data_IF_109421125394
#
_entry.id   IF_109421125394
#
_cell.length_a   1.000
_cell.length_b   1.000
_cell.length_c   1.000
_cell.angle_alpha   90.00
_cell.angle_beta   90.00
_cell.angle_gamma   90.00
#
_symmetry.space_group_name_H-M   'P 1'
#
loop_
_entity.id
_entity.type
_entity.pdbx_description
1 polymer ?
#
# COMPACT_ATOMS: atom_id res chain seq x y z
N UNK A 1 2.32 -17.88 -57.54
CA UNK A 1 1.51 -18.58 -56.76
C UNK A 1 2.85 -18.78 -55.45
N UNK A 2 4.41 -19.19 -55.73
CA UNK A 2 5.41 -19.36 -55.01
C UNK A 2 5.61 -18.69 -53.70
N UNK A 3 5.47 -17.33 -53.73
CA UNK A 3 5.16 -16.02 -52.88
C UNK A 3 4.12 -16.38 -51.75
N UNK A 4 2.75 -16.47 -51.98
CA UNK A 4 2.01 -16.41 -51.03
C UNK A 4 1.98 -17.61 -49.91
N UNK A 5 2.59 -18.64 -50.46
CA UNK A 5 2.56 -20.07 -49.79
C UNK A 5 3.66 -20.21 -48.70
N UNK A 6 5.02 -18.78 -49.20
CA UNK A 6 6.33 -18.62 -48.47
C UNK A 6 5.99 -18.04 -47.17
N UNK A 7 5.21 -16.86 -47.60
CA UNK A 7 4.63 -15.88 -46.89
C UNK A 7 3.15 -16.09 -46.00
N UNK A 8 2.24 -17.16 -46.19
CA UNK A 8 1.53 -18.00 -45.18
C UNK A 8 2.41 -18.98 -44.41
N UNK A 9 3.26 -19.88 -44.62
CA UNK A 9 4.39 -20.31 -43.88
C UNK A 9 4.85 -19.52 -42.69
N UNK A 10 5.46 -18.63 -43.14
CA UNK A 10 6.31 -17.63 -42.57
C UNK A 10 5.13 -16.95 -41.28
N UNK A 11 3.92 -16.20 -41.73
CA UNK A 11 3.17 -15.78 -40.72
C UNK A 11 2.53 -17.24 -39.65
N UNK A 12 2.42 -18.41 -40.25
CA UNK A 12 2.08 -19.42 -39.33
C UNK A 12 3.04 -19.95 -38.40
N UNK A 13 4.40 -19.55 -39.11
CA UNK A 13 5.74 -19.48 -38.15
C UNK A 13 5.93 -18.85 -36.94
N UNK A 14 5.37 -17.36 -37.33
CA UNK A 14 5.62 -16.37 -36.25
C UNK A 14 4.05 -16.60 -35.25
N UNK A 15 3.19 -16.99 -35.91
CA UNK A 15 1.80 -17.09 -34.91
C UNK A 15 2.37 -18.24 -33.71
N UNK A 16 2.91 -19.46 -34.21
CA UNK A 16 3.45 -20.43 -33.41
C UNK A 16 4.50 -19.81 -32.40
N UNK A 17 5.73 -19.34 -32.52
CA UNK A 17 6.31 -19.09 -31.77
C UNK A 17 5.38 -17.98 -30.99
N UNK A 18 4.46 -17.18 -31.29
CA UNK A 18 4.07 -15.98 -30.27
C UNK A 18 3.20 -17.08 -29.64
N UNK A 19 2.39 -18.07 -29.89
CA UNK A 19 1.91 -18.71 -28.86
C UNK A 19 2.80 -19.49 -27.97
N UNK A 20 3.47 -20.12 -28.85
CA UNK A 20 4.89 -20.73 -27.63
C UNK A 20 5.62 -19.73 -26.25
N UNK A 21 5.78 -18.82 -26.82
CA UNK A 21 6.12 -17.60 -26.02
C UNK A 21 5.12 -17.09 -25.03
N UNK A 22 3.93 -16.73 -25.32
CA UNK A 22 2.82 -16.80 -24.42
C UNK A 22 2.55 -17.75 -24.06
N UNK A 23 2.97 -18.95 -24.03
CA UNK A 23 2.25 -19.99 -23.79
C UNK A 23 1.98 -20.21 -21.99
N UNK A 24 3.05 -19.66 -21.44
CA UNK A 24 3.57 -19.79 -19.67
C UNK A 24 1.86 -19.24 -19.57
N UNK A 25 1.48 -17.95 -19.84
CA UNK A 25 0.65 -16.62 -19.94
C UNK A 25 -0.39 -17.57 -19.70
N UNK A 26 -0.79 -18.57 -21.02
CA UNK A 26 -2.18 -19.04 -21.27
C UNK A 26 -2.36 -20.35 -20.29
N UNK A 27 -1.37 -21.18 -19.25
CA UNK A 27 -2.04 -21.33 -18.65
C UNK A 27 -2.27 -21.30 -17.01
N UNK A 28 -2.81 -21.34 -15.77
CA UNK A 28 -3.35 -21.03 -14.76
C UNK A 28 -1.95 -21.56 -13.86
N UNK A 29 -1.62 -20.30 -13.21
CA UNK A 29 0.01 -20.71 -12.17
C UNK A 29 0.98 -20.04 -12.97
N UNK A 30 1.47 -20.12 -13.94
CA UNK A 30 2.22 -19.94 -15.12
C UNK A 30 2.96 -18.70 -15.49
N UNK A 31 3.02 -17.74 -14.38
CA UNK A 31 3.24 -16.22 -14.70
C UNK A 31 4.61 -16.24 -15.57
N UNK A 32 4.71 -15.45 -16.64
CA UNK A 32 5.99 -14.46 -17.44
C UNK A 32 6.14 -13.51 -15.63
N UNK A 33 7.72 -13.10 -15.45
CA UNK A 33 7.65 -12.25 -14.43
C UNK A 33 7.31 -10.85 -14.87
N UNK A 34 6.23 -10.62 -13.77
CA UNK A 34 5.27 -9.65 -13.88
C UNK A 34 5.44 -8.89 -12.47
N UNK A 35 6.49 -8.13 -12.71
CA UNK A 35 7.00 -7.09 -11.64
C UNK A 35 5.86 -5.78 -11.19
N UNK A 36 6.41 -5.03 -12.80
CA UNK A 36 5.01 -4.12 -12.92
C UNK A 36 3.80 -4.59 -13.02
N UNK A 37 3.72 -5.60 -13.94
CA UNK A 37 1.58 -6.60 -13.49
C UNK A 37 1.72 -6.76 -12.61
N UNK A 38 1.97 -6.80 -11.69
CA UNK A 38 1.56 -7.71 -10.00
C UNK A 38 1.26 -6.02 -9.40
N UNK A 39 2.48 -5.37 -9.04
CA UNK A 39 2.24 -4.40 -8.24
C UNK A 39 1.97 -2.96 -8.62
N UNK A 40 1.61 -2.90 -10.09
CA UNK A 40 0.95 -1.60 -10.90
C UNK A 40 -0.30 -1.96 -11.69
N UNK A 41 -0.52 -2.90 -12.61
CA UNK A 41 -1.43 -2.69 -13.02
C UNK A 41 -2.89 -3.78 -12.60
N UNK A 42 -2.42 -5.01 -12.21
CA UNK A 42 -3.47 -5.42 -11.28
C UNK A 42 -4.24 -4.75 -10.71
N UNK A 43 -3.30 -4.40 -9.33
CA UNK A 43 -3.79 -3.34 -8.39
C UNK A 43 -5.18 -2.55 -9.23
N UNK A 44 -4.87 -1.93 -10.03
CA UNK A 44 -5.25 -0.79 -11.02
C UNK A 44 -6.63 -1.75 -11.09
N UNK A 45 -6.27 -2.69 -11.97
CA UNK A 45 -7.50 -3.32 -12.79
C UNK A 45 -8.57 -3.81 -12.06
N UNK A 46 -7.99 -4.37 -10.39
CA UNK A 46 -9.15 -4.94 -9.59
C UNK A 46 -9.47 -3.86 -8.90
N UNK A 47 -9.09 -3.18 -8.60
CA UNK A 47 -9.68 -1.89 -7.77
C UNK A 47 -10.83 -1.17 -8.71
N UNK A 48 -10.62 -0.92 -10.34
CA UNK A 48 -11.66 -0.38 -11.23
C UNK A 48 -12.75 -1.45 -11.24
N UNK A 49 -12.51 -2.42 -11.54
CA UNK A 49 -13.62 -3.80 -11.62
C UNK A 49 -14.31 -3.87 -10.38
N UNK A 50 -13.99 -3.77 -9.07
CA UNK A 50 -14.18 -4.23 -7.74
C UNK A 50 -15.34 -2.45 -7.56
N UNK A 51 -15.01 -1.64 -8.20
CA UNK A 51 -15.75 -0.14 -8.31
C UNK A 51 -16.76 0.23 -9.31
N UNK A 52 -16.91 -1.64 -9.82
CA UNK A 52 -18.45 -1.49 -10.93
C UNK A 52 -17.53 -0.88 -12.28
N UNK A 53 -16.77 -0.41 -12.69
CA UNK A 53 -15.98 0.30 -13.77
C UNK A 53 -16.16 2.04 -14.02
N UNK A 54 -16.87 2.46 -12.63
CA UNK A 54 -16.97 3.33 -12.57
C UNK A 54 -15.84 4.22 -11.38
N UNK A 55 -14.72 4.13 -11.62
CA UNK A 55 -13.65 4.98 -10.46
C UNK A 55 -13.44 6.12 -10.77
N UNK A 56 -13.34 7.19 -10.40
CA UNK A 56 -13.03 8.57 -10.46
C UNK A 56 -11.74 9.00 -9.67
N UNK A 57 -11.95 8.30 -8.36
CA UNK A 57 -11.07 8.59 -7.25
C UNK A 57 -10.76 7.43 -6.63
N UNK A 58 -9.20 6.75 -6.83
CA UNK A 58 -8.16 6.46 -5.94
C UNK A 58 -7.98 6.81 -4.61
N UNK A 59 -8.39 6.49 -3.06
CA UNK A 59 -8.14 6.70 -2.33
C UNK A 59 -6.53 5.90 -1.50
N UNK A 60 -6.98 4.92 -1.69
CA UNK A 60 -5.52 4.29 -1.35
C UNK A 60 -4.12 4.43 -1.90
N UNK A 61 -4.30 4.84 -3.39
CA UNK A 61 -3.05 5.34 -4.13
C UNK A 61 -2.30 6.50 -4.05
N UNK A 62 -1.38 6.52 -2.99
CA UNK A 62 -0.63 8.12 -3.00
C UNK A 62 -1.23 9.21 -2.19
N UNK A 63 -2.12 8.78 -1.38
CA UNK A 63 -2.69 9.54 -0.24
C UNK A 63 -4.26 9.84 -1.45
N UNK A 64 -4.60 9.73 -2.60
CA UNK A 64 -5.07 10.14 -3.21
C UNK A 64 -4.95 10.22 -4.80
N UNK A 65 -5.52 9.50 -5.46
CA UNK A 65 -5.18 9.87 -7.15
C UNK A 65 -6.26 10.08 -8.10
N UNK A 66 -6.36 10.68 -9.04
CA UNK A 66 -7.49 10.79 -10.20
C UNK A 66 -7.08 9.41 -10.76
N UNK A 67 -8.20 8.54 -10.87
CA UNK A 67 -8.37 7.14 -11.49
C UNK A 67 -8.48 7.48 -12.95
N UNK A 68 -9.76 7.98 -13.43
CA UNK A 68 -9.69 8.37 -14.61
C UNK A 68 -9.21 9.17 -15.33
N UNK A 69 -8.01 10.07 -14.62
CA UNK A 69 -7.10 10.53 -15.75
C UNK A 69 -5.36 10.34 -15.18
N UNK A 70 -5.59 9.25 -14.57
CA UNK A 70 -4.19 8.40 -14.63
C UNK A 70 -4.37 7.36 -16.38
N UNK A 71 -3.33 7.87 -16.67
CA UNK A 71 -3.05 6.96 -17.92
C UNK A 71 -2.84 5.62 -17.87
N UNK A 72 -1.98 5.12 -16.66
CA UNK A 72 -1.62 4.00 -16.55
C UNK A 72 -2.72 2.93 -15.75
N UNK A 73 -3.97 3.89 -15.31
CA UNK A 73 -5.20 3.09 -14.92
C UNK A 73 -5.89 2.48 -16.21
N UNK A 74 -6.18 3.06 -17.08
CA UNK A 74 -6.49 2.79 -18.69
C UNK A 74 -7.64 2.58 -18.69
N UNK A 75 -8.67 3.41 -17.66
CA UNK A 75 -9.97 3.20 -17.07
C UNK A 75 -10.97 3.17 -17.97
N UNK A 76 -10.60 3.36 -18.96
CA UNK A 76 -11.90 3.80 -20.34
C UNK A 76 -11.12 3.12 -21.60
N UNK A 77 -10.53 2.63 -21.37
CA UNK A 77 -9.92 1.96 -22.39
C UNK A 77 -10.96 0.60 -22.92
N UNK A 78 -11.34 0.10 -24.22
CA UNK A 78 -11.90 -0.66 -24.14
C UNK A 78 -11.93 -1.80 -23.97
N UNK A 79 -10.66 -2.41 -24.54
CA UNK A 79 -10.02 -3.66 -23.80
C UNK A 79 -9.81 -4.12 -22.19
N UNK A 80 -10.17 -2.97 -21.31
CA UNK A 80 -9.87 -3.30 -19.72
C UNK A 80 -11.48 -3.94 -19.79
N UNK A 81 -12.11 -3.62 -19.92
CA UNK A 81 -13.56 -4.84 -19.76
C UNK A 81 -13.45 -6.28 -19.22
N UNK A 82 -12.26 -6.42 -20.15
CA UNK A 82 -11.87 -7.90 -20.09
C UNK A 82 -11.56 -8.38 -18.57
N UNK A 83 -11.26 -7.58 -18.06
CA UNK A 83 -10.74 -7.79 -16.16
C UNK A 83 -11.91 -7.52 -15.33
N UNK A 84 -13.36 -7.04 -15.47
CA UNK A 84 -14.57 -7.02 -15.19
C UNK A 84 -14.93 -8.42 -15.41
N UNK A 85 -14.66 -9.16 -16.45
CA UNK A 85 -14.79 -10.93 -16.48
C UNK A 85 -13.83 -11.73 -15.52
N UNK A 86 -12.91 -11.38 -15.83
CA UNK A 86 -11.78 -12.27 -15.32
C UNK A 86 -11.26 -11.79 -13.21
N UNK A 87 -11.07 -12.85 -12.26
CA UNK A 87 -11.06 -13.12 -11.20
C UNK A 87 -9.19 -13.23 -11.12
N UNK A 88 -8.77 -11.94 -11.47
CA UNK A 88 -7.12 -11.92 -11.17
C UNK A 88 -6.76 -11.38 -10.16
N UNK A 89 -7.95 -11.12 -8.78
CA UNK A 89 -7.74 -10.67 -7.65
C UNK A 89 -7.71 -12.08 -6.52
N UNK A 90 -8.76 -13.11 -7.44
CA UNK A 90 -8.69 -14.68 -6.58
C UNK A 90 -7.56 -15.43 -6.35
N UNK A 91 -7.30 -15.30 -5.44
CA UNK A 91 -5.81 -16.83 -5.07
C UNK A 91 -6.55 -18.06 -6.05
N UNK A 92 -5.61 -18.83 -6.87
CA UNK A 92 -6.32 -19.79 -7.76
C UNK A 92 -5.71 -21.07 -6.93
N UNK A 93 -4.77 -21.04 -6.12
CA UNK A 93 -4.07 -22.67 -5.38
C UNK A 93 -3.46 -21.53 -4.21
N UNK A 94 -3.05 -22.24 -2.85
CA UNK A 94 -2.45 -21.32 -1.92
C UNK A 94 -1.12 -21.00 -2.62
N UNK A 95 -0.60 -19.94 -1.48
CA UNK A 95 0.93 -19.36 -1.93
C UNK A 95 0.88 -18.28 -1.46
N UNK A 96 2.19 -17.22 -1.77
CA UNK A 96 2.50 -16.64 -1.09
C UNK A 96 2.23 -15.14 -1.80
N UNK A 97 1.60 -14.45 -0.91
CA UNK A 97 1.54 -12.84 -1.55
C UNK A 97 3.09 -11.92 -0.85
N UNK A 98 3.52 -11.66 -2.04
CA UNK A 98 4.26 -11.01 -1.69
C UNK A 98 4.69 -9.47 -1.84
N UNK A 99 4.47 -8.61 -1.12
CA UNK A 99 4.68 -7.13 -1.07
C UNK A 99 5.79 -6.73 -1.28
N UNK A 100 6.16 -6.06 -2.32
CA UNK A 100 7.39 -5.45 -2.65
C UNK A 100 7.89 -4.48 -2.25
N UNK A 101 7.91 -4.16 -0.60
CA UNK A 101 8.37 -3.63 -0.14
C UNK A 101 9.18 -4.05 1.32
N UNK A 102 10.31 -3.57 1.56
CA UNK A 102 11.22 -3.89 2.37
C UNK A 102 10.77 -4.47 3.83
N UNK A 103 11.04 -5.83 3.56
CA UNK A 103 11.36 -6.44 5.00
C UNK A 103 11.99 -5.67 5.92
N UNK A 104 11.14 -5.35 6.99
CA UNK A 104 11.63 -4.30 8.02
C UNK A 104 10.86 -4.75 9.97
N UNK A 105 11.55 -4.57 10.67
CA UNK A 105 10.65 -4.53 12.22
C UNK A 105 9.49 -3.51 11.97
N UNK A 106 8.57 -4.15 12.47
CA UNK A 106 7.07 -3.42 13.24
C UNK A 106 6.25 -3.58 12.37
N UNK A 107 6.33 -4.27 11.33
CA UNK A 107 5.17 -4.57 10.55
C UNK A 107 4.35 -5.86 10.99
N UNK A 108 3.30 -5.51 11.20
CA UNK A 108 1.97 -7.15 11.08
C UNK A 108 1.08 -6.91 10.29
N UNK A 109 0.94 -8.15 10.01
CA UNK A 109 -0.04 -9.13 8.90
C UNK A 109 -1.28 -10.01 9.39
N UNK A 110 -2.23 -8.86 8.62
CA UNK A 110 -3.63 -9.96 9.17
C UNK A 110 -4.03 -10.44 7.95
N UNK A 111 -4.36 -12.03 7.83
CA UNK A 111 -5.40 -12.33 6.60
C UNK A 111 -6.57 -12.78 7.13
N UNK A 112 -7.85 -11.54 6.62
CA UNK A 112 -8.69 -11.93 7.07
C UNK A 112 -9.26 -11.61 8.77
N UNK A 113 -8.44 -10.50 8.86
CA UNK A 113 -8.76 -10.32 10.07
C UNK A 113 -7.68 -10.91 11.44
N UNK A 114 -7.34 -12.40 11.12
CA UNK A 114 -6.33 -13.26 11.81
C UNK A 114 -4.39 -13.01 11.64
N UNK A 115 -3.93 -12.80 12.72
CA UNK A 115 -2.28 -12.37 12.55
C UNK A 115 -1.37 -13.62 12.10
N UNK A 116 -1.15 -12.94 11.45
CA UNK A 116 -0.37 -14.49 10.14
C UNK A 116 0.98 -13.55 10.19
N UNK A 117 1.76 -14.77 9.91
CA UNK A 117 3.82 -14.71 10.13
C UNK A 117 3.61 -13.46 8.55
N UNK A 118 4.86 -12.61 8.97
CA UNK A 118 5.30 -11.94 8.04
C UNK A 118 7.13 -12.77 7.84
N UNK A 119 6.78 -13.02 6.31
CA UNK A 119 8.18 -13.50 6.12
C UNK A 119 9.25 -13.38 4.65
N UNK A 120 10.28 -13.26 4.83
CA UNK A 120 10.96 -12.76 3.85
C UNK A 120 11.21 -13.80 2.91
N UNK A 121 11.01 -12.90 1.55
CA UNK A 121 10.83 -13.50 0.11
C UNK A 121 11.83 -12.82 -0.38
N UNK A 122 12.68 -13.11 -1.72
CA UNK A 122 13.69 -12.76 -2.28
C UNK A 122 14.52 -11.98 -1.66
N UNK A 123 14.82 -12.13 -0.52
CA UNK A 123 15.82 -11.74 0.62
C UNK A 123 15.67 -10.20 1.17
N UNK A 124 14.27 -9.41 0.46
CA UNK A 124 14.59 -7.62 0.75
C UNK A 124 13.26 -7.54 0.91
N UNK A 125 12.14 -8.65 -0.04
CA UNK A 125 10.59 -8.45 0.56
C UNK A 125 9.91 -8.98 1.24
N UNK A 126 8.69 -8.78 1.64
CA UNK A 126 7.43 -9.26 2.67
C UNK A 126 6.96 -10.07 2.05
N UNK A 127 6.76 -11.28 2.48
CA UNK A 127 5.95 -12.01 2.36
C UNK A 127 4.65 -12.79 2.99
N UNK A 128 3.11 -13.06 2.99
CA UNK A 128 2.77 -13.53 3.59
C UNK A 128 1.77 -14.80 3.00
N UNK A 129 1.66 -16.37 3.56
CA UNK A 129 1.06 -17.12 3.04
C UNK A 129 -0.51 -16.98 3.19
N UNK A 130 -1.15 -16.86 1.95
CA UNK A 130 -2.77 -16.40 1.84
C UNK A 130 -3.01 -18.27 0.86
N UNK A 131 -4.29 -18.37 1.70
CA UNK A 131 -5.01 -19.23 1.01
C UNK A 131 -5.90 -19.59 -0.39
N UNK A 132 -6.15 -20.53 -1.15
CA UNK A 132 -6.44 -20.42 -2.21
C UNK A 132 -7.91 -19.81 -1.81
N UNK A 133 -8.57 -18.63 -2.93
CA UNK A 133 -9.69 -17.70 -2.51
C UNK A 133 -9.17 -16.66 -2.67
N UNK A 134 -10.43 -15.53 -2.36
CA UNK A 134 -10.45 -14.62 -1.65
C UNK A 134 -10.34 -13.81 -0.52
N UNK A 135 -9.05 -13.15 -0.47
CA UNK A 135 -8.43 -13.01 1.10
C UNK A 135 -8.46 -11.39 1.17
N UNK A 136 -8.79 -10.93 2.36
CA UNK A 136 -8.15 -9.48 2.61
C UNK A 136 -6.94 -9.60 3.67
N UNK A 137 -5.84 -8.95 2.69
CA UNK A 137 -4.11 -8.56 3.65
C UNK A 137 -4.19 -7.64 4.46
N UNK A 138 -3.86 -7.01 4.98
CA UNK A 138 -4.30 -5.68 5.63
C UNK A 138 -2.55 -6.23 6.35
N UNK A 139 -1.70 -5.38 6.04
CA UNK A 139 -0.56 -5.13 6.59
C UNK A 139 -0.74 -3.28 7.62
N UNK A 140 0.11 -3.68 9.07
CA UNK A 140 -0.27 -2.09 10.04
C UNK A 140 1.22 -1.77 10.04
N UNK A 141 1.32 -1.24 9.96
CA UNK A 141 3.26 -0.58 10.84
C UNK A 141 2.41 -0.11 11.94
N UNK A 142 3.75 -0.47 12.65
CA UNK A 142 4.08 0.25 14.39
C UNK A 142 5.23 0.09 14.42
N UNK A 143 6.45 1.26 14.47
CA UNK A 143 7.53 0.35 15.05
C UNK A 143 7.76 1.06 16.18
N UNK A 144 8.75 0.39 16.98
CA UNK A 144 8.71 0.33 18.55
C UNK A 144 9.37 2.37 18.98
N UNK A 145 10.34 2.42 17.47
CA UNK A 145 10.79 3.93 17.62
C UNK A 145 9.48 5.01 18.31
N UNK A 146 8.29 5.07 17.28
CA UNK A 146 6.96 6.11 17.59
C UNK A 146 6.41 5.59 18.70
N UNK A 147 6.96 4.38 19.66
CA UNK A 147 6.11 3.86 20.78
C UNK A 147 7.06 4.79 21.85
N UNK A 148 8.33 4.60 21.62
CA UNK A 148 9.32 5.00 22.41
C UNK A 148 9.19 6.65 22.34
N UNK A 149 9.01 6.90 21.09
CA UNK A 149 9.28 9.05 21.37
C UNK A 149 8.17 9.02 21.59
N UNK A 150 6.75 8.79 21.59
CA UNK A 150 5.56 8.88 22.16
C UNK A 150 5.43 9.11 23.89
N UNK A 151 6.33 8.17 24.59
CA UNK A 151 6.57 8.23 25.78
C UNK A 151 7.53 8.81 25.92
N UNK A 152 8.65 9.44 25.31
CA UNK A 152 9.55 10.15 25.77
C UNK A 152 9.02 11.57 25.80
N UNK A 153 8.22 12.01 24.89
CA UNK A 153 7.82 13.11 24.71
C UNK A 153 6.49 13.29 25.41
N UNK A 154 5.74 12.72 26.20
CA UNK A 154 4.37 12.79 26.77
C UNK A 154 5.65 13.04 28.80
N UNK A 155 6.43 12.45 29.02
CA UNK A 155 7.19 12.51 30.31
C UNK A 155 7.72 14.23 29.63
N UNK A 156 8.44 14.25 28.87
CA UNK A 156 9.10 15.51 28.79
C UNK A 156 8.05 16.77 28.90
N UNK A 157 6.76 16.59 28.22
CA UNK A 157 5.55 17.95 28.30
C UNK A 157 5.14 17.80 29.91
N UNK A 158 5.43 16.38 30.22
CA UNK A 158 4.85 16.33 32.09
C UNK A 158 5.35 17.18 32.73
N UNK A 159 7.09 16.89 32.49
CA UNK A 159 8.32 17.78 33.50
C UNK A 159 8.10 19.50 33.37
N UNK A 160 7.79 19.82 31.43
CA UNK A 160 7.52 21.04 31.42
C UNK A 160 6.52 21.51 32.13
N UNK A 161 5.38 21.30 32.75
CA UNK A 161 4.69 21.85 33.06
C UNK A 161 4.92 21.56 33.95
N UNK A 162 5.07 20.51 35.19
CA UNK A 162 5.79 21.08 36.32
C UNK A 162 6.68 22.24 37.06
N UNK A 163 7.52 22.39 36.19
CA UNK A 163 8.22 23.18 36.75
C UNK A 163 7.84 24.46 36.37
N UNK A 164 6.87 24.49 35.16
CA UNK A 164 6.02 25.91 34.80
C UNK A 164 5.53 26.76 36.30
N UNK A 165 4.38 25.13 36.63
CA UNK A 165 3.86 25.05 37.68
C UNK A 165 4.61 25.70 38.77
N UNK A 166 5.24 24.96 39.01
CA UNK A 166 6.38 25.73 40.04
C UNK A 166 6.95 26.58 40.44
N UNK A 167 7.42 27.63 39.22
CA UNK A 167 7.92 28.70 38.51
C UNK A 167 6.69 29.78 39.05
N UNK A 168 5.56 29.40 39.08
CA UNK A 168 4.35 29.87 39.10
C UNK A 168 3.81 30.02 40.63
N UNK A 169 4.25 29.42 41.24
CA UNK A 169 3.93 29.19 42.89
C UNK A 169 4.95 30.31 43.60
N UNK A 170 6.32 29.79 42.98
CA UNK A 170 7.61 30.62 43.78
C UNK A 170 7.43 32.19 43.29
N UNK A 171 7.01 32.09 42.14
CA UNK A 171 6.38 33.98 41.32
C UNK A 171 5.74 34.81 42.37
N UNK A 172 4.77 33.75 42.59
CA UNK A 172 3.37 34.43 43.61
C UNK A 172 4.17 34.69 45.05
N UNK A 173 5.04 33.80 45.59
CA UNK A 173 5.28 33.70 46.78
C UNK A 173 6.44 34.81 47.04
N UNK A 174 6.72 35.23 45.86
CA UNK A 174 7.74 36.50 45.82
C UNK A 174 7.26 37.92 46.10
N UNK A 175 6.39 37.44 45.36
CA UNK A 175 5.27 38.75 45.56
C UNK A 175 5.51 39.65 46.77
N UNK A 176 5.90 40.91 47.07
CA UNK A 176 5.72 41.13 48.23
C UNK A 176 4.15 41.93 47.99
N UNK A 177 3.85 41.09 49.19
CA UNK A 177 1.98 41.91 49.83
C UNK A 177 2.37 43.09 50.64
N UNK A 178 3.06 44.25 49.89
CA UNK A 178 3.71 45.38 50.27
C UNK A 178 4.12 46.70 49.81
N UNK A 179 3.16 46.64 48.64
CA UNK A 179 3.25 47.93 47.72
C UNK A 179 2.31 48.34 47.92
N UNK A 180 1.92 49.20 49.76
CA UNK A 180 0.84 49.89 49.76
C UNK A 180 0.30 51.16 49.22
N UNK A 181 -1.20 51.26 48.49
CA UNK A 181 -1.33 52.13 48.29
C UNK A 181 -0.90 53.49 48.62
N UNK A 182 -0.51 54.19 48.16
CA UNK A 182 0.12 55.75 48.11
C UNK A 182 0.25 56.17 46.92
N UNK A 183 -0.67 56.61 45.75
CA UNK A 183 -0.39 57.12 44.34
C UNK A 183 -1.97 58.27 44.94
N UNK A 184 -1.25 59.15 45.53
CA UNK A 184 -1.81 60.40 46.04
C UNK A 184 -1.68 61.39 44.59
N UNK A 185 -3.00 61.70 43.67
CA UNK A 185 -2.86 62.38 42.88
C UNK A 185 -2.50 64.00 43.59
N UNK A 186 -1.59 65.04 43.42
CA UNK A 186 -1.88 66.27 43.57
C UNK A 186 -2.75 66.83 42.18
#
# INVERSE_FOLDING_TARGET
MKSLKQSAAIFFGLAVLILLFWSPALWPGRALYFRDLSIEIIPYRSFWAASHGFALWNPPGFFGMSYAANPQTGAFYPLNFIFMLSPVWKAQAPGWLVLFDTYYPGWRALVDGKETAIERADVFFRAVPVPAGEHTVEFRYLPRSLVYGIIISGAGLMLWLALLIFAQRKWKQRSPTGLGSSFSWF
#
